data_IF_730495723788
#
_entry.id   IF_730495723788
#
_cell.length_a   1.000
_cell.length_b   1.000
_cell.length_c   1.000
_cell.angle_alpha   90.00
_cell.angle_beta   90.00
_cell.angle_gamma   90.00
#
_symmetry.space_group_name_H-M   'P 1'
#
loop_
_entity.id
_entity.type
_entity.pdbx_description
1 polymer ?
#
# COMPACT_ATOMS: atom_id res chain seq x y z
N UNK A 1 13.83 -2.47 3.69
CA UNK A 1 12.24 -2.24 2.05
C UNK A 1 12.57 -3.50 1.30
N UNK A 2 13.35 -4.48 1.23
CA UNK A 2 13.48 -5.57 0.39
C UNK A 2 11.96 -6.04 0.41
N UNK A 3 11.39 -6.30 1.04
CA UNK A 3 10.39 -7.46 1.54
C UNK A 3 8.77 -6.43 0.92
N UNK A 4 8.78 -5.15 0.94
CA UNK A 4 7.72 -4.21 0.44
C UNK A 4 8.35 -4.25 -1.05
N UNK A 5 9.65 -4.28 -1.58
CA UNK A 5 9.53 -4.13 -2.93
C UNK A 5 9.34 -5.01 -3.35
N UNK A 6 10.04 -6.47 -2.84
CA UNK A 6 9.28 -7.19 -3.05
C UNK A 6 7.92 -7.92 -3.18
N UNK A 7 6.87 -7.42 -2.30
CA UNK A 7 5.45 -7.56 -2.59
C UNK A 7 5.04 -6.94 -3.76
N UNK A 8 5.75 -5.47 -3.92
CA UNK A 8 5.21 -4.70 -4.43
C UNK A 8 5.20 -5.22 -6.31
N UNK A 9 6.49 -5.98 -6.18
CA UNK A 9 6.94 -6.67 -7.84
C UNK A 9 6.17 -7.33 -8.04
N UNK A 10 5.88 -8.87 -7.16
CA UNK A 10 4.82 -9.65 -7.33
C UNK A 10 3.68 -9.03 -7.72
N UNK A 11 3.18 -8.40 -6.95
CA UNK A 11 1.59 -7.64 -6.98
C UNK A 11 1.28 -6.89 -8.54
N UNK A 12 2.52 -6.48 -8.78
CA UNK A 12 2.69 -5.63 -10.13
C UNK A 12 2.09 -6.65 -11.36
N UNK A 13 3.54 -7.96 -11.07
CA UNK A 13 3.55 -8.62 -12.47
C UNK A 13 2.21 -9.82 -12.64
N UNK A 14 1.44 -9.52 -11.32
CA UNK A 14 0.16 -10.46 -11.00
C UNK A 14 -1.31 -9.52 -11.26
N UNK A 15 -1.17 -8.38 -11.55
CA UNK A 15 -1.84 -7.34 -11.63
C UNK A 15 -2.81 -7.15 -10.27
N UNK A 16 -2.37 -7.61 -8.93
CA UNK A 16 -3.21 -7.49 -8.09
C UNK A 16 -3.07 -6.04 -7.07
N UNK A 17 -2.87 -5.36 -7.36
CA UNK A 17 -2.61 -4.04 -7.32
C UNK A 17 -3.64 -2.95 -7.25
N UNK A 18 -3.40 -1.88 -6.54
CA UNK A 18 -4.63 -0.57 -6.61
C UNK A 18 -3.64 0.34 -6.32
N UNK A 19 -4.11 1.95 -7.51
CA UNK A 19 -2.78 2.88 -6.98
C UNK A 19 -3.83 3.84 -6.72
N UNK A 20 -3.50 4.95 -5.51
CA UNK A 20 -4.07 6.31 -5.82
C UNK A 20 -5.02 5.78 -3.83
N UNK A 21 -4.96 7.08 -3.51
CA UNK A 21 -5.55 7.21 -2.07
C UNK A 21 -6.86 6.57 -2.64
N UNK A 22 -7.79 6.93 -3.93
CA UNK A 22 -9.26 6.88 -3.52
C UNK A 22 -9.46 5.71 -4.36
N UNK A 23 -8.29 5.17 -4.72
CA UNK A 23 -8.47 3.65 -5.44
C UNK A 23 -8.56 2.71 -4.42
N UNK A 24 -7.41 3.06 -3.39
CA UNK A 24 -6.98 2.15 -2.19
C UNK A 24 -8.21 2.30 -1.40
N UNK A 25 -9.30 3.01 -1.15
CA UNK A 25 -9.89 3.69 -0.49
C UNK A 25 -11.48 2.77 -0.53
N UNK A 26 -11.35 2.11 -2.15
CA UNK A 26 -12.45 1.60 -3.40
C UNK A 26 -12.03 0.39 -2.28
N UNK A 27 -10.95 -0.25 -2.65
CA UNK A 27 -10.39 -1.24 -2.40
C UNK A 27 -9.89 -1.88 -1.18
N UNK A 28 -9.92 -1.40 -0.42
CA UNK A 28 -9.56 -2.05 0.80
C UNK A 28 -10.30 -3.52 1.15
N UNK A 29 -11.32 -3.58 1.34
CA UNK A 29 -12.15 -4.71 1.20
C UNK A 29 -11.25 -5.96 0.14
N UNK A 30 -10.79 -6.90 0.66
CA UNK A 30 -10.11 -7.87 -0.07
C UNK A 30 -8.23 -7.74 -0.73
N UNK A 31 -8.30 -6.36 0.04
CA UNK A 31 -6.95 -5.97 -0.10
C UNK A 31 -5.91 -6.98 0.95
N UNK A 32 -4.71 -7.18 1.01
CA UNK A 32 -4.04 -8.29 2.12
C UNK A 32 -3.10 -6.60 3.16
N UNK A 33 -2.69 -5.93 2.15
CA UNK A 33 -1.82 -4.94 3.02
C UNK A 33 -2.11 -3.75 1.88
N UNK A 34 -2.26 -2.54 2.63
CA UNK A 34 -2.43 -0.70 2.06
C UNK A 34 -1.40 -0.35 2.85
N UNK A 35 -0.28 0.26 1.91
CA UNK A 35 0.53 1.42 2.18
C UNK A 35 0.71 3.16 2.12
N UNK A 36 0.45 3.42 2.65
CA UNK A 36 0.69 4.58 2.69
C UNK A 36 2.23 5.77 2.57
N UNK A 37 2.05 7.00 2.28
CA UNK A 37 2.99 7.72 1.57
C UNK A 37 2.73 9.07 2.64
N UNK A 38 3.61 9.86 2.26
CA UNK A 38 3.71 11.16 2.76
C UNK A 38 2.37 12.35 2.30
N UNK A 39 2.18 11.53 1.53
CA UNK A 39 1.59 12.17 0.27
C UNK A 39 0.42 12.24 0.62
N UNK A 40 -0.64 11.62 1.31
CA UNK A 40 -1.65 11.13 1.47
C UNK A 40 -2.38 11.67 2.62
N UNK A 41 -3.42 13.27 1.97
CA UNK A 41 -3.67 13.99 2.87
C UNK A 41 -3.96 13.60 4.43
N UNK A 42 -4.60 14.14 5.30
CA UNK A 42 -5.31 13.88 6.49
C UNK A 42 -5.77 13.19 6.31
N UNK A 43 -6.91 13.95 5.57
CA UNK A 43 -8.49 13.65 5.60
C UNK A 43 -8.84 12.01 4.88
N UNK A 44 -7.91 12.23 3.89
CA UNK A 44 -8.24 10.66 3.28
C UNK A 44 -7.27 9.40 4.04
N UNK A 45 -6.53 9.89 4.86
CA UNK A 45 -5.53 8.84 5.84
C UNK A 45 -6.76 8.37 6.51
N UNK A 46 -7.26 9.18 7.26
CA UNK A 46 -8.13 8.96 8.32
C UNK A 46 -9.60 7.55 7.70
N UNK A 47 -10.32 8.14 6.81
CA UNK A 47 -11.02 7.57 5.92
C UNK A 47 -10.30 5.74 5.33
N UNK A 48 -9.25 6.10 5.33
CA UNK A 48 -8.58 4.42 4.57
C UNK A 48 -8.18 3.66 5.89
N UNK A 49 -7.80 4.40 6.49
CA UNK A 49 -7.84 3.27 8.10
C UNK A 49 -8.57 3.09 8.86
N UNK A 50 -9.47 4.08 9.13
CA UNK A 50 -11.03 3.34 9.20
C UNK A 50 -11.75 2.54 9.32
N UNK A 51 -11.45 2.38 6.94
CA UNK A 51 -12.01 1.39 6.63
C UNK A 51 -10.81 -0.18 7.00
N UNK A 52 -9.71 -0.07 6.64
CA UNK A 52 -8.85 -0.35 6.99
C UNK A 52 -9.14 -1.40 8.57
N UNK A 53 -9.23 -0.65 9.42
CA UNK A 53 -9.45 -1.47 11.30
C UNK A 53 -10.93 -1.69 10.39
N UNK A 54 -12.16 -1.69 10.39
CA UNK A 54 -13.17 -2.72 9.91
C UNK A 54 -13.02 -3.81 8.98
N UNK A 55 -12.23 -3.75 8.39
CA UNK A 55 -12.11 -4.97 7.75
C UNK A 55 -10.81 -5.57 8.06
N UNK A 56 -9.93 -5.76 9.20
CA UNK A 56 -8.64 -6.00 9.28
C UNK A 56 -7.62 -6.04 8.89
N UNK A 57 -7.66 -5.28 7.78
CA UNK A 57 -6.41 -4.85 7.06
C UNK A 57 -5.25 -4.03 7.32
N UNK A 58 -3.95 -4.59 7.29
CA UNK A 58 -3.12 -3.90 7.88
C UNK A 58 -2.63 -2.47 7.17
N UNK A 59 -2.02 -1.77 7.46
CA UNK A 59 -1.57 -0.53 7.13
C UNK A 59 -0.06 -0.41 7.37
N UNK A 60 0.57 0.08 6.14
CA UNK A 60 2.31 0.17 6.58
C UNK A 60 2.55 1.57 6.07
N UNK A 61 2.83 2.40 6.75
CA UNK A 61 2.81 3.51 6.71
C UNK A 61 4.85 3.85 6.27
N UNK A 62 4.65 4.31 4.95
CA UNK A 62 5.59 4.24 3.97
C UNK A 62 6.53 5.69 4.03
N UNK A 63 7.80 5.64 4.53
CA UNK A 63 8.39 7.03 5.22
C UNK A 63 8.76 8.16 3.89
N UNK A 64 8.47 7.11 2.30
CA UNK A 64 8.79 8.32 1.48
C UNK A 64 7.42 9.03 1.09
N UNK A 65 7.84 9.86 0.04
CA UNK A 65 6.83 10.62 -0.70
C UNK A 65 6.25 9.50 -2.08
N UNK A 66 5.08 10.38 -2.57
CA UNK A 66 4.63 9.71 -3.54
C UNK A 66 5.32 9.74 -5.08
N UNK A 67 6.17 10.07 -4.74
CA UNK A 67 7.84 10.02 -6.00
C UNK A 67 8.32 9.11 -5.66
N UNK A 68 8.61 9.05 -4.66
CA UNK A 68 9.79 7.68 -4.26
C UNK A 68 9.03 6.40 -4.19
N UNK A 69 7.33 6.33 -4.00
CA UNK A 69 6.44 5.49 -4.15
C UNK A 69 6.54 4.75 -5.73
N UNK A 70 6.26 5.67 -6.75
CA UNK A 70 6.71 5.77 -7.96
C UNK A 70 7.64 5.10 -8.56
N UNK A 71 8.86 5.30 -8.33
CA UNK A 71 9.57 5.20 -8.56
C UNK A 71 10.03 3.30 -7.95
N UNK A 72 9.83 3.37 -6.78
CA UNK A 72 9.52 1.41 -5.99
C UNK A 72 8.63 1.17 -7.45
N UNK A 73 7.35 1.63 -7.56
CA UNK A 73 6.61 0.76 -8.53
C UNK A 73 6.38 0.63 -9.79
N UNK A 74 7.48 1.62 -10.35
CA UNK A 74 8.07 1.65 -11.59
C UNK A 74 6.91 2.10 -12.75
N UNK A 75 6.44 3.51 -11.68
CA UNK A 75 5.18 4.56 -12.52
C UNK A 75 5.75 5.39 -13.29
N UNK A 76 5.23 5.95 -14.08
CA UNK A 76 5.76 7.60 -14.59
C UNK A 76 4.89 8.50 -13.60
N UNK A 77 3.60 7.90 -13.16
CA UNK A 77 2.93 9.13 -12.19
C UNK A 77 3.37 8.95 -11.04
N UNK A 78 2.94 10.33 -10.10
CA UNK A 78 2.61 9.92 -8.19
C UNK A 78 1.60 8.82 -7.90
N UNK A 79 2.45 8.05 -7.24
CA UNK A 79 1.57 7.29 -5.98
C UNK A 79 1.79 7.59 -4.86
N UNK A 80 0.78 8.12 -4.30
CA UNK A 80 0.42 8.16 -2.70
C UNK A 80 0.04 7.39 -1.97
N UNK A 81 -0.46 6.04 -2.49
CA UNK A 81 -1.26 4.89 -1.76
C UNK A 81 -0.84 3.88 -2.61
N UNK A 82 -0.84 2.70 -1.95
CA UNK A 82 -0.83 1.39 -2.99
C UNK A 82 -1.67 0.46 -2.31
N UNK A 83 -2.56 -0.28 -2.64
CA UNK A 83 -3.36 -1.63 -2.41
C UNK A 83 -3.07 -2.78 -2.86
N UNK A 84 -2.54 -3.84 -1.90
CA UNK A 84 -1.26 -4.95 -2.16
C UNK A 84 -2.80 -6.38 -2.48
N UNK A 85 -3.22 -6.44 -3.21
CA UNK A 85 -4.28 -7.91 -2.97
C UNK A 85 -3.88 -9.10 -2.95
N UNK A 86 -1.98 -9.17 -3.19
CA UNK A 86 -0.98 -10.44 -2.49
C UNK A 86 -0.08 -10.13 -1.61
N UNK A 87 0.01 -11.31 -1.56
CA UNK A 87 1.21 -11.46 -0.43
C UNK A 87 0.39 -12.43 0.89
N UNK A 88 2.07 -13.28 1.67
CA UNK A 88 1.43 -14.21 2.46
C UNK A 88 1.66 -13.26 3.41
N UNK A 89 1.01 -13.77 4.84
CA UNK A 89 0.93 -13.33 6.47
C UNK A 89 2.07 -13.08 6.72
N UNK A 90 3.63 -13.79 6.72
CA UNK A 90 4.76 -13.87 7.12
C UNK A 90 5.35 -13.14 6.16
N UNK A 91 5.32 -12.13 5.02
CA UNK A 91 6.39 -11.35 4.48
C UNK A 91 5.50 -9.81 4.51
N UNK A 92 4.10 -10.19 4.88
CA UNK A 92 3.64 -8.30 5.42
C UNK A 92 3.77 -8.77 6.54
N UNK A 93 4.20 -9.47 7.94
CA UNK A 93 4.65 -9.08 9.01
C UNK A 93 5.92 -9.00 9.18
N UNK A 94 6.41 -9.18 8.16
CA UNK A 94 8.41 -8.44 8.22
C UNK A 94 8.08 -7.30 7.99
N UNK A 95 7.31 -6.62 6.68
CA UNK A 95 7.16 -5.36 6.33
C UNK A 95 6.76 -4.66 7.32
N UNK A 96 5.79 -4.96 8.29
CA UNK A 96 5.28 -4.12 9.37
C UNK A 96 6.09 -4.00 10.29
N UNK A 97 7.47 -4.60 10.69
CA UNK A 97 8.11 -4.66 11.43
C UNK A 97 9.66 -3.49 11.63
N UNK A 98 8.84 -3.01 10.24
CA UNK A 98 9.87 -1.81 9.80
C UNK A 98 11.25 -1.96 9.06
N UNK A 99 11.07 -2.87 8.14
CA UNK A 99 11.72 -3.47 7.02
C UNK A 99 11.77 -2.30 5.51
#
# INVERSE_FOLDING_TARGET
MRNLEKIIKDALGAKKCKFGAREVMHSTKGSKLIVLTKSVSEAMKSKIIEQAQATEIPIFDYKGNSLQMAKLCNRPFRVSAIALKIGDDDEIRNILKGN
#
